data_IF_004847593036
#
_entry.id   IF_004847593036
#
_cell.length_a   1.000
_cell.length_b   1.000
_cell.length_c   1.000
_cell.angle_alpha   90.00
_cell.angle_beta   90.00
_cell.angle_gamma   90.00
#
_symmetry.space_group_name_H-M   'P 1'
#
loop_
_entity.id
_entity.type
_entity.pdbx_description
1 polymer ?
#
# COMPACT_ATOMS: atom_id res chain seq x y z
N UNK A 1 26.17 -15.89 -7.27
CA UNK A 1 24.42 -16.19 -6.68
C UNK A 1 23.86 -14.80 -7.95
N UNK A 2 22.89 -14.58 -8.84
CA UNK A 2 22.20 -14.02 -9.45
C UNK A 2 21.07 -13.50 -8.72
N UNK A 3 21.29 -11.82 -8.57
CA UNK A 3 20.33 -11.06 -7.92
C UNK A 3 18.77 -11.36 -8.21
N UNK A 4 18.84 -11.98 -9.42
CA UNK A 4 17.38 -12.20 -10.37
C UNK A 4 17.05 -13.95 -10.41
N UNK A 5 17.38 -14.56 -9.22
CA UNK A 5 17.03 -15.79 -8.56
C UNK A 5 15.78 -15.46 -7.97
N UNK A 6 15.00 -16.78 -8.74
CA UNK A 6 13.52 -16.79 -7.81
C UNK A 6 13.39 -16.90 -6.89
N UNK A 7 14.54 -17.82 -5.49
CA UNK A 7 14.62 -17.43 -4.49
C UNK A 7 14.60 -16.17 -3.72
N UNK A 8 15.32 -15.58 -4.41
CA UNK A 8 15.31 -13.75 -3.73
C UNK A 8 13.89 -12.95 -3.82
N UNK A 9 13.21 -13.47 -5.04
CA UNK A 9 11.81 -13.05 -5.39
C UNK A 9 10.82 -13.33 -4.19
N UNK A 10 11.04 -14.45 -4.07
CA UNK A 10 10.18 -15.47 -2.94
C UNK A 10 10.36 -14.77 -1.70
N UNK A 11 11.62 -13.92 -1.35
CA UNK A 11 12.49 -13.87 0.03
C UNK A 11 11.62 -12.47 0.05
N UNK A 12 11.92 -11.42 -1.40
CA UNK A 12 11.53 -10.14 -0.81
C UNK A 12 9.87 -10.01 -1.63
N UNK A 13 8.71 -11.12 -1.30
CA UNK A 13 7.47 -10.77 -1.40
C UNK A 13 7.27 -11.09 0.27
N UNK A 14 7.96 -12.45 0.85
CA UNK A 14 7.58 -12.98 1.92
C UNK A 14 8.11 -11.30 2.99
N UNK A 15 8.85 -11.02 2.76
CA UNK A 15 8.88 -9.33 4.08
C UNK A 15 8.26 -8.26 3.37
N UNK A 16 8.01 -8.13 2.18
CA UNK A 16 6.82 -7.07 1.66
C UNK A 16 5.20 -7.32 2.54
N UNK A 17 5.34 -8.65 2.74
CA UNK A 17 4.12 -9.12 3.33
C UNK A 17 4.25 -9.09 4.81
N UNK A 18 5.06 -9.44 5.18
CA UNK A 18 5.35 -9.07 6.99
C UNK A 18 5.58 -7.54 6.83
N UNK A 19 5.70 -6.45 6.08
CA UNK A 19 5.39 -5.01 6.00
C UNK A 19 4.49 -4.61 6.11
N UNK A 20 3.42 -4.74 5.53
CA UNK A 20 1.92 -4.81 5.02
C UNK A 20 1.49 -4.53 6.79
N UNK A 21 1.15 -5.31 6.88
CA UNK A 21 0.36 -5.11 8.62
C UNK A 21 1.26 -3.73 9.21
N UNK A 22 2.23 -3.89 9.28
CA UNK A 22 3.07 -2.97 10.49
C UNK A 22 3.41 -1.42 9.84
N UNK A 23 3.26 -1.22 8.81
CA UNK A 23 3.06 -0.18 8.48
C UNK A 23 1.59 0.46 7.77
N UNK A 24 0.20 -0.54 7.54
CA UNK A 24 -0.89 -0.16 7.55
C UNK A 24 -1.28 0.37 8.94
N UNK A 25 -1.14 -0.28 10.19
CA UNK A 25 -1.05 0.40 11.87
C UNK A 25 -0.59 1.68 11.96
N UNK A 26 0.87 1.73 11.38
CA UNK A 26 1.66 3.20 11.37
C UNK A 26 1.09 4.33 10.59
N UNK A 27 0.45 4.03 9.58
CA UNK A 27 -0.13 5.11 8.41
C UNK A 27 -1.96 5.34 8.85
N UNK A 28 -2.13 4.34 9.65
CA UNK A 28 -3.66 4.58 9.76
C UNK A 28 -3.87 5.57 10.90
N UNK A 29 -3.39 5.58 12.43
CA UNK A 29 -3.35 6.22 12.81
C UNK A 29 -3.09 7.87 13.12
N UNK A 30 -2.44 8.57 12.02
CA UNK A 30 -3.01 9.57 12.28
C UNK A 30 -3.87 10.14 11.75
N UNK A 31 -4.44 9.95 10.68
CA UNK A 31 -5.50 9.51 9.95
C UNK A 31 -7.12 9.24 11.12
N UNK A 32 -6.68 8.70 11.94
CA UNK A 32 -7.71 8.01 12.77
C UNK A 32 -8.13 9.17 13.53
N UNK A 33 -6.74 9.85 14.14
CA UNK A 33 -6.86 10.35 15.28
C UNK A 33 -6.99 12.32 14.71
N UNK A 34 -7.05 11.99 13.58
CA UNK A 34 -7.52 13.80 13.07
C UNK A 34 -8.82 14.09 12.78
N UNK A 35 -9.60 12.44 12.03
CA UNK A 35 -10.83 11.95 12.37
C UNK A 35 -11.72 12.14 12.95
N UNK A 36 -11.00 11.68 14.78
CA UNK A 36 -11.43 12.05 15.70
C UNK A 36 -11.81 13.31 16.47
N UNK A 37 -10.74 14.47 16.35
CA UNK A 37 -10.69 15.69 16.25
C UNK A 37 -11.66 16.73 15.86
N UNK A 38 -12.10 15.60 14.64
CA UNK A 38 -13.47 16.65 14.06
C UNK A 38 -14.31 16.06 14.19
N UNK A 39 -14.79 15.23 14.76
CA UNK A 39 -15.92 14.44 15.74
C UNK A 39 -16.96 13.66 14.60
N UNK A 40 -16.24 12.89 13.65
CA UNK A 40 -16.65 11.70 12.51
C UNK A 40 -16.78 10.67 13.21
N UNK A 41 -17.64 9.89 12.98
CA UNK A 41 -18.40 8.99 13.37
C UNK A 41 -17.32 7.67 13.08
N UNK A 42 -17.64 6.66 14.20
CA UNK A 42 -16.17 5.81 14.29
C UNK A 42 -16.01 4.66 13.05
N UNK A 43 -16.91 4.58 12.77
CA UNK A 43 -17.15 3.59 10.98
C UNK A 43 -16.10 4.33 10.26
N UNK A 44 -16.68 5.58 9.83
CA UNK A 44 -16.15 6.31 8.72
C UNK A 44 -14.09 7.29 9.32
N UNK A 45 -13.93 6.60 10.62
CA UNK A 45 -12.71 6.99 11.12
C UNK A 45 -11.96 5.65 10.81
N UNK A 46 -12.66 4.74 11.25
CA UNK A 46 -11.78 3.35 10.32
C UNK A 46 -11.88 3.21 9.07
N UNK A 47 -12.54 3.26 8.12
CA UNK A 47 -12.58 3.74 6.63
C UNK A 47 -11.98 4.11 5.95
N UNK A 48 -11.74 5.64 6.31
CA UNK A 48 -10.66 6.65 6.26
C UNK A 48 -9.37 6.71 6.50
N UNK A 49 -9.07 6.33 7.62
CA UNK A 49 -7.78 5.42 8.02
C UNK A 49 -7.23 4.77 7.28
N UNK A 50 -7.77 3.56 7.20
CA UNK A 50 -7.51 2.16 6.18
C UNK A 50 -7.16 2.77 4.53
N UNK A 51 -7.92 3.47 4.20
CA UNK A 51 -7.90 4.34 2.89
C UNK A 51 -6.94 5.21 2.53
N UNK A 52 -6.78 5.98 3.82
CA UNK A 52 -5.05 6.75 3.66
C UNK A 52 -3.60 5.83 3.83
N UNK A 53 -3.94 5.07 4.68
CA UNK A 53 -2.91 3.85 4.70
C UNK A 53 -2.59 3.06 3.78
N UNK A 54 -2.94 2.71 3.14
CA UNK A 54 -3.02 2.06 1.94
C UNK A 54 -2.01 2.62 0.41
N UNK A 55 -2.19 3.91 -0.02
CA UNK A 55 -1.37 4.47 -0.70
C UNK A 55 0.54 4.53 0.21
N UNK A 56 0.75 4.38 1.32
CA UNK A 56 1.64 4.91 1.88
C UNK A 56 2.67 3.25 2.04
N UNK A 57 1.60 2.97 2.07
CA UNK A 57 2.03 1.25 2.59
C UNK A 57 2.21 0.52 1.37
N UNK A 58 2.19 0.57 0.14
CA UNK A 58 2.06 0.65 -1.34
C UNK A 58 3.30 1.31 -1.94
N UNK A 59 3.35 1.89 -1.06
CA UNK A 59 4.52 3.57 -1.70
C UNK A 59 6.34 2.46 -1.17
N UNK A 60 5.82 2.33 0.22
CA UNK A 60 7.44 1.92 0.72
C UNK A 60 7.13 0.22 0.45
N UNK A 61 6.62 -0.57 0.43
CA UNK A 61 6.49 -1.70 -0.51
C UNK A 61 6.93 -1.70 -1.84
N UNK A 62 6.95 -1.16 -2.63
CA UNK A 62 7.35 -0.61 -4.22
C UNK A 62 8.31 -0.10 -4.02
N UNK A 63 9.45 0.77 -3.12
CA UNK A 63 10.13 1.58 -2.69
C UNK A 63 10.87 0.41 -2.39
N UNK A 64 11.16 -1.22 -1.57
CA UNK A 64 11.69 -1.62 -1.01
C UNK A 64 12.22 -2.53 -2.29
N UNK A 65 11.26 -3.07 -2.82
CA UNK A 65 11.58 -3.77 -4.31
C UNK A 65 12.42 -3.30 -5.35
N UNK A 66 12.35 -2.05 -5.43
CA UNK A 66 13.26 -1.40 -6.46
C UNK A 66 14.05 -1.09 -5.45
N UNK A 67 14.70 -1.46 -4.21
CA UNK A 67 15.65 -0.93 -3.42
C UNK A 67 16.68 -2.49 -3.65
N UNK A 68 15.75 -3.30 -3.75
CA UNK A 68 16.24 -5.10 -3.41
C UNK A 68 16.43 -5.71 -5.03
N UNK A 69 16.30 -4.82 -6.10
CA UNK A 69 16.28 -5.64 -7.46
C UNK A 69 16.78 -4.68 -8.27
N UNK A 70 16.89 -3.39 -7.83
CA UNK A 70 17.18 -2.15 -8.72
C UNK A 70 16.02 -2.08 -10.01
N UNK A 71 15.71 -0.43 -10.48
CA UNK A 71 14.84 -0.43 -11.58
C UNK A 71 14.33 -0.64 -12.85
N UNK A 72 15.63 -1.78 -13.59
CA UNK A 72 15.95 -2.09 -14.56
C UNK A 72 15.31 -3.85 -14.55
N UNK A 73 15.61 -4.15 -12.91
CA UNK A 73 15.23 -5.74 -12.74
C UNK A 73 13.58 -5.63 -12.07
N UNK A 74 13.21 -4.40 -11.66
CA UNK A 74 11.69 -5.04 -11.30
C UNK A 74 10.85 -5.80 -11.92
N UNK A 75 10.78 -5.23 -13.21
CA UNK A 75 9.81 -5.30 -14.31
C UNK A 75 9.80 -7.29 -14.42
N UNK A 76 11.00 -7.87 -13.89
CA UNK A 76 11.10 -9.41 -14.26
C UNK A 76 10.37 -9.87 -12.86
N UNK A 77 10.60 -8.70 -11.44
CA UNK A 77 10.01 -9.82 -10.52
C UNK A 77 8.62 -9.53 -10.70
N UNK A 78 7.81 -8.56 -11.10
CA UNK A 78 6.29 -8.01 -11.78
C UNK A 78 5.80 -9.29 -12.43
N UNK A 79 6.77 -9.47 -13.60
CA UNK A 79 6.19 -10.73 -14.41
C UNK A 79 6.35 -12.14 -13.83
N UNK A 80 6.99 -12.12 -13.07
CA UNK A 80 7.08 -13.08 -12.40
C UNK A 80 5.72 -13.35 -10.98
N UNK A 81 5.50 -12.33 -10.43
CA UNK A 81 4.67 -12.40 -9.10
C UNK A 81 3.10 -12.38 -10.52
N UNK A 82 3.11 -12.00 -11.36
CA UNK A 82 1.82 -12.28 -12.13
C UNK A 82 1.74 -13.42 -13.09
N UNK A 83 2.89 -14.54 -12.83
CA UNK A 83 2.43 -15.61 -13.05
C UNK A 83 2.28 -16.22 -12.45
N UNK A 84 2.57 -15.81 -10.61
CA UNK A 84 2.68 -16.66 -9.88
C UNK A 84 1.54 -15.91 -8.58
N UNK A 85 -0.19 -15.01 -9.10
CA UNK A 85 -0.67 -14.47 -8.59
C UNK A 85 -1.52 -15.08 -7.35
N UNK A 86 -2.11 -16.48 -7.60
CA UNK A 86 -2.92 -17.08 -6.61
C UNK A 86 -1.92 -17.71 -5.35
N UNK A 87 -0.47 -17.37 -5.53
CA UNK A 87 0.32 -17.81 -4.48
C UNK A 87 1.14 -16.87 -3.77
N UNK A 88 1.14 -15.88 -4.28
CA UNK A 88 2.10 -14.71 -4.14
C UNK A 88 2.00 -13.49 -4.10
N UNK A 89 1.10 -13.49 -4.97
CA UNK A 89 1.26 -11.87 -6.17
C UNK A 89 -1.08 -11.46 -5.51
N UNK A 90 -1.57 -11.69 -4.76
CA UNK A 90 -3.03 -11.69 -4.37
C UNK A 90 -3.36 -9.82 -3.87
N UNK A 91 -1.97 -9.08 -3.74
CA UNK A 91 -1.81 -7.90 -2.61
C UNK A 91 -0.83 -7.35 -3.53
N UNK A 92 -0.17 -7.71 -4.92
CA UNK A 92 0.78 -6.89 -5.41
C UNK A 92 0.81 -6.63 -7.18
N UNK A 93 -0.92 -6.64 -7.43
CA UNK A 93 -1.33 -6.54 -9.05
C UNK A 93 0.00 -5.32 -9.27
N UNK A 94 0.27 -5.54 -10.30
CA UNK A 94 1.13 -4.24 -11.06
C UNK A 94 0.36 -3.35 -10.94
N UNK A 95 -0.94 -3.07 -10.99
CA UNK A 95 -1.60 -1.65 -11.11
C UNK A 95 -1.56 -1.27 -9.94
N UNK A 96 -1.19 -1.60 -8.65
CA UNK A 96 -0.76 -0.93 -7.24
C UNK A 96 0.25 -0.45 -7.08
N UNK A 97 1.49 -0.75 -8.45
CA UNK A 97 2.33 -0.03 -8.42
C UNK A 97 2.54 1.15 -9.49
N UNK A 98 1.74 1.51 -10.14
CA UNK A 98 1.32 2.46 -10.65
C UNK A 98 1.50 3.98 -9.75
N UNK A 99 2.36 4.67 -9.98
CA UNK A 99 2.57 6.32 -9.49
C UNK A 99 1.08 6.94 -9.58
N UNK A 100 0.44 6.99 -10.49
CA UNK A 100 -0.86 7.42 -10.43
C UNK A 100 -2.05 6.81 -10.15
N UNK A 101 -1.94 5.28 -9.47
CA UNK A 101 -2.91 4.88 -8.49
C UNK A 101 -2.84 5.27 -7.42
N UNK A 102 -1.32 5.36 -6.91
CA UNK A 102 -1.07 5.40 -5.56
C UNK A 102 -1.71 7.14 -5.02
N UNK A 103 -1.10 8.33 -6.10
CA UNK A 103 -1.93 9.13 -6.06
C UNK A 103 -3.27 9.42 -6.04
N UNK A 104 -4.25 9.26 -6.77
CA UNK A 104 -5.48 8.91 -6.97
C UNK A 104 -6.06 8.53 -5.33
N UNK A 105 -5.43 7.14 -5.12
CA UNK A 105 -6.07 6.64 -3.45
C UNK A 105 -5.45 7.84 -2.79
N UNK A 106 -4.41 8.32 -2.43
CA UNK A 106 -4.09 9.44 -1.22
C UNK A 106 -5.40 10.64 -1.84
N UNK A 107 -5.54 11.06 -3.07
CA UNK A 107 -5.97 12.33 -3.31
C UNK A 107 -7.69 12.09 -2.47
N UNK A 108 -8.23 10.61 -3.02
CA UNK A 108 -9.75 10.01 -2.20
C UNK A 108 -9.50 10.13 -0.54
N UNK A 109 -8.23 9.43 -0.23
CA UNK A 109 -8.43 9.32 1.29
C UNK A 109 -8.48 11.21 1.73
N UNK A 110 -7.72 12.27 1.13
CA UNK A 110 -7.31 12.94 1.78
C UNK A 110 -9.08 13.90 1.65
N UNK A 111 -10.04 14.01 0.50
CA UNK A 111 -10.91 14.42 0.15
C UNK A 111 -12.21 13.93 0.67
N UNK A 112 -11.54 12.56 1.70
CA UNK A 112 -13.01 11.41 2.58
C UNK A 112 -12.95 12.73 3.98
N UNK A 113 -11.95 12.85 4.80
CA UNK A 113 -11.71 13.67 5.47
C UNK A 113 -12.63 15.09 5.47
N UNK A 114 -12.89 15.94 4.81
CA UNK A 114 -13.44 17.24 4.88
C UNK A 114 -14.77 16.70 3.84
N UNK A 115 -15.16 15.30 3.14
CA UNK A 115 -16.58 15.31 3.13
C UNK A 115 -16.93 14.62 4.19
N UNK A 116 -16.49 13.61 4.87
CA UNK A 116 -17.03 13.30 5.97
C UNK A 116 -17.39 14.51 7.26
N UNK A 117 -16.80 15.23 7.62
CA UNK A 117 -17.11 16.56 8.14
C UNK A 117 -18.04 17.15 7.75
N UNK A 118 -18.36 17.68 6.74
CA UNK A 118 -19.10 18.57 5.85
C UNK A 118 -20.67 17.56 5.81
N UNK A 119 -20.70 16.05 6.16
CA UNK A 119 -22.21 15.47 5.94
C UNK A 119 -22.34 15.30 7.13
N UNK A 120 -21.67 15.80 8.37
CA UNK A 120 -22.07 15.28 9.89
C UNK A 120 -21.92 14.08 10.32
N UNK A 121 -20.92 13.50 9.36
CA UNK A 121 -20.97 11.48 9.20
C UNK A 121 -19.70 11.39 10.54
#
# INVERSE_FOLDING_TARGET
>A
MSELSESNYRRIVIINWLLSVPMMVLFAWPYYYAAMLVGMDESFRYIGAFMFALPFMITILHGHVTMALGSAHRQHYYDWLHKHSFTYGLFFFPVLVSTRFRMILLVISLAFLPVGYLLGL
#
